data_IF_795795555931
#
_entry.id   IF_795795555931
#
_cell.length_a   1.000
_cell.length_b   1.000
_cell.length_c   1.000
_cell.angle_alpha   90.00
_cell.angle_beta   90.00
_cell.angle_gamma   90.00
#
_symmetry.space_group_name_H-M   'P 1'
#
loop_
_entity.id
_entity.type
_entity.pdbx_description
1 polymer ?
#
# COMPACT_ATOMS: atom_id res chain seq x y z
N UNK A 1 -2.30 9.40 8.08
CA UNK A 1 -1.42 8.68 7.06
C UNK A 1 -0.39 8.24 6.97
N UNK A 2 0.03 7.70 5.73
CA UNK A 2 0.90 6.97 5.95
C UNK A 2 2.05 6.43 7.11
N UNK A 3 2.75 7.56 7.35
CA UNK A 3 3.56 7.99 8.23
C UNK A 3 3.08 7.25 9.93
N UNK A 4 1.50 7.83 10.00
CA UNK A 4 1.07 6.95 11.45
C UNK A 4 0.82 5.69 11.70
N UNK A 5 0.28 5.17 10.60
CA UNK A 5 0.21 3.90 10.35
C UNK A 5 2.28 3.26 10.50
N UNK A 6 2.07 3.34 9.57
CA UNK A 6 4.08 3.12 10.23
C UNK A 6 4.82 3.08 11.67
N UNK A 7 4.25 4.15 11.98
CA UNK A 7 4.49 4.08 13.49
C UNK A 7 3.76 3.08 14.52
N UNK A 8 2.26 3.03 14.24
CA UNK A 8 1.59 2.14 15.32
C UNK A 8 1.98 0.61 14.95
N UNK A 9 2.45 0.65 13.67
CA UNK A 9 3.09 -1.39 13.77
C UNK A 9 3.81 -1.78 14.65
N UNK A 10 4.51 -1.28 15.24
CA UNK A 10 5.48 -1.72 16.35
C UNK A 10 5.66 -2.57 17.65
N UNK A 11 3.97 -2.24 17.37
CA UNK A 11 3.00 -3.29 18.67
C UNK A 11 2.50 -4.24 17.84
N UNK A 12 2.09 -4.58 16.89
CA UNK A 12 1.51 -5.88 15.80
C UNK A 12 2.56 -6.68 16.23
N UNK A 13 2.61 -8.46 16.08
CA UNK A 13 3.26 -9.01 15.27
C UNK A 13 3.88 -9.33 14.24
N UNK A 14 4.92 -9.62 14.48
CA UNK A 14 6.04 -9.90 13.22
C UNK A 14 5.13 -10.21 11.75
N UNK A 15 4.03 -10.86 11.85
CA UNK A 15 3.77 -10.86 10.08
C UNK A 15 3.00 -10.33 9.58
N UNK A 16 1.57 -9.83 10.84
CA UNK A 16 1.22 -8.21 10.21
C UNK A 16 2.13 -6.96 10.40
N UNK A 17 3.15 -6.73 10.91
CA UNK A 17 3.89 -5.65 10.46
C UNK A 17 4.71 -5.57 9.12
N UNK A 18 5.06 -6.96 8.73
CA UNK A 18 5.59 -7.32 7.68
C UNK A 18 4.79 -7.33 6.91
N UNK A 19 3.52 -7.75 6.32
CA UNK A 19 2.30 -7.36 5.66
C UNK A 19 2.30 -5.81 5.37
N UNK A 20 1.68 -5.09 6.11
CA UNK A 20 1.44 -3.34 6.09
C UNK A 20 2.40 -2.59 5.86
N UNK A 21 3.89 -2.81 6.83
CA UNK A 21 5.36 -2.06 6.09
C UNK A 21 4.93 -2.39 4.61
N UNK A 22 4.71 -3.75 3.79
CA UNK A 22 5.17 -4.20 2.21
C UNK A 22 3.83 -2.80 1.51
N UNK A 23 2.82 -3.07 2.64
CA UNK A 23 1.75 -2.25 1.72
C UNK A 23 2.06 -0.40 1.75
N UNK A 24 2.94 -0.36 3.20
CA UNK A 24 3.18 1.28 3.11
C UNK A 24 4.30 1.48 2.04
N UNK A 25 4.70 0.31 1.71
CA UNK A 25 5.89 0.30 0.96
C UNK A 25 5.40 0.72 -0.68
N UNK A 26 4.53 0.44 -0.58
CA UNK A 26 4.36 0.19 -2.02
C UNK A 26 3.17 1.36 -2.29
N UNK A 27 2.95 2.37 -1.31
CA UNK A 27 2.08 3.43 -1.42
C UNK A 27 3.29 4.62 -1.51
N UNK A 28 4.24 4.63 -0.65
CA UNK A 28 5.34 5.65 -0.90
C UNK A 28 5.70 5.50 -2.21
N UNK A 29 6.18 3.80 -2.93
CA UNK A 29 6.60 3.87 -4.16
C UNK A 29 5.88 4.32 -5.39
N UNK A 30 4.27 4.56 -5.17
CA UNK A 30 3.34 4.84 -6.34
C UNK A 30 4.02 6.23 -6.11
N UNK A 31 3.63 7.22 -5.02
CA UNK A 31 3.89 8.19 -5.00
C UNK A 31 5.26 9.49 -5.63
N UNK A 32 6.46 8.63 -5.04
CA UNK A 32 7.63 9.12 -5.79
C UNK A 32 8.25 8.43 -7.16
N UNK A 33 7.79 7.57 -7.07
CA UNK A 33 7.94 7.16 -9.00
C UNK A 33 7.41 7.60 -9.84
N UNK A 34 7.08 9.03 -9.69
CA UNK A 34 7.18 9.94 -11.36
C UNK A 34 7.59 9.30 -12.35
N UNK A 35 7.44 9.24 -13.15
CA UNK A 35 8.39 8.55 -14.68
C UNK A 35 8.67 9.48 -15.30
N UNK A 36 8.96 9.62 -16.47
CA UNK A 36 9.21 10.62 -17.06
C UNK A 36 8.99 11.93 -18.19
N UNK A 37 8.10 12.56 -17.61
CA UNK A 37 7.68 13.76 -18.11
C UNK A 37 8.28 14.15 -19.08
N UNK A 38 7.92 14.19 -20.56
CA UNK A 38 6.31 14.17 -20.86
C UNK A 38 6.10 12.80 -21.27
N UNK A 39 6.84 11.80 -21.59
CA UNK A 39 6.80 10.75 -22.31
C UNK A 39 5.58 9.61 -21.41
N UNK A 40 6.11 10.15 -20.28
CA UNK A 40 5.03 9.18 -18.76
C UNK A 40 3.91 10.00 -18.56
N UNK A 41 2.45 10.01 -18.37
CA UNK A 41 0.81 10.25 -17.78
C UNK A 41 1.98 10.25 -16.22
N UNK A 42 2.64 11.12 -15.91
CA UNK A 42 2.55 10.25 -14.55
C UNK A 42 1.61 10.18 -13.36
N UNK A 43 0.38 11.24 -13.69
CA UNK A 43 -0.99 11.46 -12.68
C UNK A 43 -1.67 10.06 -13.33
N UNK A 44 -1.53 9.23 -14.29
CA UNK A 44 -2.15 8.28 -14.79
C UNK A 44 -1.59 7.23 -14.28
N UNK A 45 -0.12 6.68 -14.44
CA UNK A 45 0.45 5.58 -13.64
C UNK A 45 0.25 5.79 -11.91
N UNK A 46 0.19 6.61 -11.66
CA UNK A 46 -0.04 7.11 -9.90
C UNK A 46 -1.23 6.19 -9.71
N UNK A 47 -2.73 7.01 -10.24
CA UNK A 47 -4.15 6.32 -10.40
C UNK A 47 -4.20 4.86 -10.38
N UNK A 48 -3.80 4.31 -11.34
CA UNK A 48 -3.19 2.66 -11.78
C UNK A 48 -3.00 2.01 -10.75
N UNK A 49 -1.46 2.52 -10.07
CA UNK A 49 -0.70 1.96 -8.90
C UNK A 49 -1.79 2.01 -7.97
N UNK A 50 -2.28 2.48 -7.10
CA UNK A 50 -3.17 3.06 -6.52
C UNK A 50 -4.49 2.31 -6.16
N UNK A 51 -4.77 2.16 -7.56
CA UNK A 51 -6.34 1.12 -7.59
C UNK A 51 -5.46 -0.33 -7.68
N UNK A 52 -4.28 -0.70 -8.46
CA UNK A 52 -3.98 -1.94 -8.17
C UNK A 52 -3.80 -2.40 -6.37
N UNK A 53 -3.08 -0.86 -6.01
CA UNK A 53 -3.02 -1.64 -4.32
C UNK A 53 -4.37 -1.60 -3.48
N UNK A 54 -5.59 -0.90 -3.96
CA UNK A 54 -6.53 -1.07 -3.20
C UNK A 54 -7.65 -1.91 -3.39
N UNK A 55 -7.38 -2.70 -4.70
CA UNK A 55 -7.85 -4.36 -5.54
C UNK A 55 -7.41 -5.06 -4.43
N UNK A 56 -6.05 -5.39 -4.27
CA UNK A 56 -5.36 -5.93 -3.58
C UNK A 56 -6.00 -5.89 -2.41
N UNK A 57 -5.88 -4.89 -1.72
CA UNK A 57 -6.54 -4.74 0.06
C UNK A 57 -8.03 -5.47 0.17
N UNK A 58 -9.02 -4.96 -1.03
CA UNK A 58 -10.39 -5.55 -1.18
C UNK A 58 -10.25 -7.01 -1.38
N UNK A 59 -9.34 -7.62 -2.33
CA UNK A 59 -9.60 -9.23 -1.85
C UNK A 59 -9.09 -9.68 -0.97
N UNK A 60 -8.19 -9.61 0.04
CA UNK A 60 -8.24 -9.79 1.21
C UNK A 60 -9.17 -9.70 2.00
N UNK A 61 -9.63 -8.47 2.18
CA UNK A 61 -11.36 -8.56 3.02
C UNK A 61 -12.06 -9.23 2.92
N UNK A 62 -11.96 -9.52 1.44
CA UNK A 62 -13.23 -10.52 0.90
C UNK A 62 -12.86 -11.67 0.92
N UNK A 63 -11.52 -12.13 1.24
CA UNK A 63 -11.33 -13.73 1.62
C UNK A 63 -11.56 -13.67 3.25
N UNK A 64 -11.77 -12.97 3.76
CA UNK A 64 -12.27 -13.23 5.41
C UNK A 64 -11.17 -13.39 5.84
N UNK A 65 -9.76 -13.52 5.66
CA UNK A 65 -8.43 -13.58 6.49
C UNK A 65 -8.18 -13.33 7.17
N UNK A 66 -8.68 -12.20 8.09
CA UNK A 66 -8.59 -11.48 9.26
C UNK A 66 -10.00 -11.80 10.46
N UNK A 67 -9.29 -12.71 10.77
CA UNK A 67 -9.94 -12.99 12.37
C UNK A 67 -8.54 -12.19 13.44
N UNK A 68 -9.85 -11.40 13.61
CA UNK A 68 -9.34 -10.70 14.99
C UNK A 68 -8.71 -12.02 15.99
N UNK A 69 -7.73 -11.62 17.06
CA UNK A 69 -7.72 -12.40 18.25
C UNK A 69 -8.48 -12.15 19.08
#
# INVERSE_FOLDING_TARGET
>A
GIRQIERSISECDQATSEVVRGYCLAVRGSLTNDGRPPLDASGLKLQERLSLIEASLERVAKKGAYQNP
#
